data_IF_362842692598
#
_entry.id   IF_362842692598
#
_cell.length_a   1.000
_cell.length_b   1.000
_cell.length_c   1.000
_cell.angle_alpha   90.00
_cell.angle_beta   90.00
_cell.angle_gamma   90.00
#
_symmetry.space_group_name_H-M   'P 1'
#
loop_
_entity.id
_entity.type
_entity.pdbx_description
1 polymer ?
#
# COMPACT_ATOMS: atom_id res chain seq x y z
N UNK A 1 -18.72 3.71 33.65
CA UNK A 1 -17.82 3.39 32.63
C UNK A 1 -17.92 3.07 31.36
N UNK A 2 -17.69 4.14 30.20
CA UNK A 2 -18.33 4.39 29.18
C UNK A 2 -17.27 2.92 28.45
N UNK A 3 -18.64 2.34 27.55
CA UNK A 3 -18.34 1.75 26.56
C UNK A 3 -19.64 1.69 25.63
N UNK A 4 -18.56 2.29 23.91
CA UNK A 4 -19.85 2.41 22.96
C UNK A 4 -20.42 2.89 23.14
N UNK A 5 -19.66 4.27 22.10
CA UNK A 5 -20.57 4.73 20.50
C UNK A 5 -19.84 4.96 19.87
N UNK A 6 -19.96 5.35 18.52
CA UNK A 6 -19.49 5.89 17.16
C UNK A 6 -18.35 4.95 16.72
N UNK A 7 -18.57 4.72 14.84
CA UNK A 7 -19.54 5.10 14.14
C UNK A 7 -19.30 3.96 13.24
N UNK A 8 -20.57 3.18 12.42
CA UNK A 8 -20.06 2.86 11.38
C UNK A 8 -20.56 3.83 10.18
N UNK A 9 -19.03 3.99 9.29
CA UNK A 9 -19.80 4.84 8.31
C UNK A 9 -19.11 3.57 6.99
N UNK A 10 -20.44 3.19 6.34
CA UNK A 10 -20.45 2.37 4.87
C UNK A 10 -19.57 3.70 3.95
N UNK A 11 -18.77 3.51 3.31
CA UNK A 11 -18.20 3.96 2.07
C UNK A 11 -19.08 4.12 1.01
N UNK A 12 -19.93 4.64 0.93
CA UNK A 12 -20.40 4.96 -0.73
C UNK A 12 -19.65 5.24 -2.09
N UNK A 13 -19.93 4.44 -2.82
CA UNK A 13 -18.61 4.50 -3.84
C UNK A 13 -19.74 5.41 -5.12
N UNK A 14 -20.29 6.43 -4.56
CA UNK A 14 -21.20 7.12 -5.18
C UNK A 14 -20.47 9.01 -5.53
N UNK A 15 -20.25 8.92 -6.81
CA UNK A 15 -19.94 10.80 -7.77
C UNK A 15 -18.36 10.82 -7.16
N UNK A 16 -17.73 10.42 -7.79
CA UNK A 16 -16.64 11.25 -8.25
C UNK A 16 -16.72 11.77 -9.83
N UNK A 17 -16.83 12.61 -9.61
CA UNK A 17 -17.27 13.92 -11.50
C UNK A 17 -15.34 14.12 -11.48
N UNK A 18 -15.10 13.51 -12.24
CA UNK A 18 -13.97 13.85 -12.88
C UNK A 18 -14.20 15.16 -14.11
N UNK A 19 -13.67 16.67 -13.64
CA UNK A 19 -12.73 17.59 -14.39
C UNK A 19 -11.64 18.09 -13.89
N UNK A 20 -10.59 17.92 -14.83
CA UNK A 20 -9.42 18.78 -14.45
C UNK A 20 -8.83 18.01 -13.11
N UNK A 21 -9.17 17.12 -12.77
CA UNK A 21 -8.21 16.45 -11.80
C UNK A 21 -7.80 17.27 -10.11
N UNK A 22 -9.05 17.68 -9.65
CA UNK A 22 -9.13 18.45 -8.13
C UNK A 22 -10.21 17.79 -7.56
N UNK A 23 -10.07 16.97 -6.59
CA UNK A 23 -10.86 16.67 -5.68
C UNK A 23 -10.98 18.25 -4.73
N UNK A 24 -12.46 18.94 -5.18
CA UNK A 24 -12.53 19.84 -4.21
C UNK A 24 -13.55 19.35 -2.89
N UNK A 25 -12.88 19.22 -1.61
CA UNK A 25 -13.48 18.41 -1.01
C UNK A 25 -13.21 19.20 0.36
N UNK A 26 -14.08 20.04 1.21
CA UNK A 26 -14.33 21.38 1.70
C UNK A 26 -14.14 20.75 3.17
N UNK A 27 -13.50 19.11 3.42
CA UNK A 27 -13.00 18.54 4.86
C UNK A 27 -11.93 18.60 5.16
N UNK A 28 -11.21 19.10 4.14
CA UNK A 28 -9.61 18.97 4.24
C UNK A 28 -8.96 20.03 4.74
N UNK A 29 -10.03 21.30 5.20
CA UNK A 29 -9.29 22.17 5.90
C UNK A 29 -8.16 22.35 7.17
N UNK A 30 -8.05 21.08 7.48
CA UNK A 30 -6.51 20.64 8.59
C UNK A 30 -5.76 20.19 7.95
N UNK A 31 -5.54 20.91 6.57
CA UNK A 31 -3.98 20.68 5.71
C UNK A 31 -3.87 21.66 5.17
N UNK A 32 -3.43 22.79 5.55
CA UNK A 32 -2.36 23.50 4.73
C UNK A 32 -0.99 23.12 4.65
N UNK A 33 -0.92 22.23 3.61
CA UNK A 33 0.28 21.15 3.71
C UNK A 33 0.99 22.34 2.92
N UNK A 34 2.32 23.18 3.71
CA UNK A 34 3.58 23.42 2.93
C UNK A 34 3.83 22.33 1.24
N UNK A 35 2.98 22.98 0.46
CA UNK A 35 3.05 22.59 -1.17
C UNK A 35 4.54 22.14 -1.58
N UNK A 36 5.37 23.13 -1.16
CA UNK A 36 6.95 23.41 -1.14
C UNK A 36 7.75 23.52 -0.42
N UNK A 37 8.16 22.65 0.38
CA UNK A 37 9.39 22.98 0.69
C UNK A 37 10.55 23.16 0.40
N UNK A 38 11.37 24.71 0.35
CA UNK A 38 12.71 25.10 -0.03
C UNK A 38 12.58 24.84 -1.44
N UNK A 39 11.02 25.51 -2.77
CA UNK A 39 10.59 25.15 -3.75
C UNK A 39 11.31 23.85 -4.21
N UNK A 40 10.94 22.37 -3.44
CA UNK A 40 10.96 21.29 -3.66
C UNK A 40 9.91 20.59 -3.72
N UNK A 41 8.90 19.72 -4.41
CA UNK A 41 7.88 19.19 -4.33
C UNK A 41 8.30 17.64 -3.62
N UNK A 42 7.95 17.15 -2.76
CA UNK A 42 7.97 15.78 -1.71
C UNK A 42 6.85 15.19 -2.21
N UNK A 43 6.72 13.70 -2.70
CA UNK A 43 6.02 12.77 -2.77
C UNK A 43 6.20 11.91 -2.07
N UNK A 44 5.83 11.04 -0.90
CA UNK A 44 5.95 9.96 -0.46
C UNK A 44 4.43 9.12 -1.25
N UNK A 45 5.44 7.70 -1.41
CA UNK A 45 5.05 6.65 -1.56
C UNK A 45 4.72 5.98 -0.26
N UNK A 46 3.25 5.26 0.29
CA UNK A 46 3.09 4.50 1.24
C UNK A 46 1.99 3.53 1.17
N UNK A 47 2.19 2.57 2.33
CA UNK A 47 0.89 1.73 1.89
C UNK A 47 1.81 0.15 2.31
N UNK A 48 0.86 -1.17 2.19
CA UNK A 48 1.17 -2.25 2.56
C UNK A 48 2.62 -2.73 2.03
N UNK A 49 3.24 -3.87 2.78
CA UNK A 49 4.46 -4.66 2.16
C UNK A 49 4.09 -4.88 0.83
N UNK A 50 5.12 -5.40 -0.58
CA UNK A 50 5.11 -5.77 -1.54
C UNK A 50 3.85 -5.39 -2.91
N UNK A 51 2.97 -3.89 -2.46
CA UNK A 51 2.25 -3.72 -3.15
C UNK A 51 2.84 -2.76 -4.05
N UNK A 52 4.37 -2.88 -4.22
CA UNK A 52 5.24 -2.15 -5.31
C UNK A 52 5.35 -0.66 -5.18
N UNK A 53 5.75 -0.51 -4.43
CA UNK A 53 6.04 0.57 -3.75
C UNK A 53 7.64 1.78 -4.22
N UNK A 54 7.93 0.63 -3.95
CA UNK A 54 9.72 0.47 -4.74
C UNK A 54 9.69 0.28 -6.05
N UNK A 55 9.25 -0.55 -6.66
CA UNK A 55 9.12 -0.78 -8.29
C UNK A 55 8.50 0.28 -9.08
N UNK A 56 7.56 0.79 -8.21
CA UNK A 56 6.96 2.13 -9.52
C UNK A 56 7.91 3.66 -9.00
N UNK A 57 8.49 3.74 -8.09
CA UNK A 57 10.01 4.49 -7.91
C UNK A 57 11.03 4.32 -8.91
N UNK A 58 11.27 2.98 -8.86
CA UNK A 58 11.89 2.61 -10.37
C UNK A 58 11.70 2.73 -11.51
N UNK A 59 10.44 2.74 -11.54
CA UNK A 59 9.41 2.74 -12.95
C UNK A 59 9.69 3.99 -13.52
N UNK A 60 9.16 4.94 -12.18
CA UNK A 60 9.29 6.43 -12.72
C UNK A 60 10.54 6.91 -13.15
N UNK A 61 11.72 6.48 -12.49
CA UNK A 61 13.32 7.03 -12.34
C UNK A 61 13.32 6.58 -13.89
N UNK A 62 13.05 5.25 -14.64
CA UNK A 62 13.56 4.71 -15.70
C UNK A 62 14.83 3.66 -15.61
N UNK A 63 14.88 3.46 -14.43
CA UNK A 63 16.20 2.76 -13.74
C UNK A 63 16.16 2.07 -12.39
N UNK A 64 16.86 1.36 -12.31
CA UNK A 64 16.88 0.71 -10.64
C UNK A 64 17.93 1.93 -10.20
N UNK A 65 17.12 2.55 -8.74
CA UNK A 65 17.93 3.42 -7.95
C UNK A 65 17.16 3.45 -6.92
N UNK A 66 15.92 2.18 -6.08
CA UNK A 66 15.60 1.52 -5.24
C UNK A 66 16.07 -0.07 -5.35
N UNK A 67 16.25 -0.78 -3.89
CA UNK A 67 16.25 -2.30 -3.77
C UNK A 67 14.53 -2.70 -4.21
N UNK A 68 14.37 -3.51 -4.68
CA UNK A 68 12.75 -4.31 -4.62
C UNK A 68 13.36 -6.02 -4.01
N UNK A 69 12.44 -6.68 -3.21
CA UNK A 69 11.94 -7.79 -2.90
C UNK A 69 10.55 -8.07 -3.36
N UNK A 70 10.42 -9.71 -3.35
CA UNK A 70 9.43 -10.55 -2.87
C UNK A 70 8.90 -10.52 -1.36
N UNK A 71 9.58 -10.23 -0.62
CA UNK A 71 9.62 -10.83 0.95
C UNK A 71 9.01 -9.63 1.47
N UNK A 72 7.81 -9.50 2.72
CA UNK A 72 8.15 -8.43 3.17
C UNK A 72 9.10 -8.33 4.37
N UNK A 73 9.12 -6.71 4.39
CA UNK A 73 10.29 -6.03 5.35
C UNK A 73 11.79 -5.75 4.80
N UNK A 74 11.47 -6.16 3.62
CA UNK A 74 12.60 -5.18 2.78
C UNK A 74 13.02 -4.24 2.59
N UNK A 75 12.09 -2.98 2.44
CA UNK A 75 12.21 -1.81 2.60
C UNK A 75 12.54 -1.22 4.25
N UNK A 76 13.54 -1.14 5.12
CA UNK A 76 13.64 -0.93 5.98
C UNK A 76 13.52 0.64 6.76
N UNK A 77 13.83 1.13 5.47
CA UNK A 77 14.31 2.83 6.04
C UNK A 77 13.75 3.50 5.26
N UNK A 78 13.19 5.24 5.51
CA UNK A 78 13.02 5.67 4.57
C UNK A 78 14.00 6.99 4.01
N UNK A 79 13.58 6.72 2.27
CA UNK A 79 14.76 6.71 1.44
C UNK A 79 14.43 8.17 0.55
N UNK A 80 14.85 8.91 -0.15
CA UNK A 80 14.67 9.99 -0.81
C UNK A 80 15.16 9.99 -1.90
N UNK A 81 14.19 9.98 -3.16
CA UNK A 81 15.17 9.75 -4.51
C UNK A 81 14.73 11.28 -5.34
N UNK A 82 15.49 11.99 -6.02
CA UNK A 82 15.47 12.70 -6.90
C UNK A 82 14.54 12.27 -8.35
N UNK A 83 13.64 12.89 -8.65
CA UNK A 83 13.09 12.39 -9.89
C UNK A 83 13.54 13.73 -10.53
N UNK A 84 13.25 14.66 -10.45
CA UNK A 84 13.69 16.15 -11.24
C UNK A 84 14.48 16.62 -10.26
N UNK A 85 14.88 17.99 -10.55
CA UNK A 85 16.02 19.01 -9.87
C UNK A 85 14.89 19.79 -8.23
N UNK A 86 13.82 19.86 -8.85
CA UNK A 86 12.17 20.24 -7.54
C UNK A 86 11.84 19.41 -7.52
N UNK A 87 11.67 18.28 -7.90
CA UNK A 87 10.62 17.03 -7.15
C UNK A 87 11.38 15.89 -6.75
N UNK A 88 11.10 15.41 -5.61
CA UNK A 88 11.80 14.47 -5.01
C UNK A 88 10.74 12.88 -4.47
N UNK A 89 11.12 11.82 -4.71
CA UNK A 89 9.68 11.03 -4.36
C UNK A 89 10.77 10.25 -3.30
N UNK A 90 9.47 9.61 -1.85
CA UNK A 90 9.83 8.86 -0.76
C UNK A 90 9.46 7.70 -0.61
N UNK A 91 10.83 6.77 -0.52
CA UNK A 91 10.04 5.09 -0.35
C UNK A 91 9.98 4.72 1.33
N UNK A 92 9.10 4.73 1.41
CA UNK A 92 8.82 4.11 3.16
C UNK A 92 8.73 2.68 3.14
N UNK A 93 9.00 2.32 4.58
CA UNK A 93 8.89 1.23 4.98
C UNK A 93 7.16 0.65 4.65
N UNK A 94 6.88 -1.25 4.30
CA UNK A 94 5.49 -1.15 4.33
C UNK A 94 4.91 -1.45 5.59
N UNK A 95 3.85 -0.47 6.02
CA UNK A 95 3.25 -0.32 6.86
C UNK A 95 1.99 -1.18 7.24
N UNK A 96 1.64 -1.90 8.02
CA UNK A 96 1.01 -3.12 8.71
C UNK A 96 0.01 -2.69 9.89
N UNK A 97 -1.60 -2.30 9.51
CA UNK A 97 -1.92 -2.28 10.89
C UNK A 97 -2.90 -3.21 11.66
N UNK A 98 -2.70 -3.08 12.67
CA UNK A 98 -3.30 -4.23 13.32
C UNK A 98 -4.39 -4.47 12.65
N UNK A 99 -4.91 -5.62 12.22
CA UNK A 99 -6.31 -5.62 11.71
C UNK A 99 -6.73 -6.85 12.01
N UNK A 100 -7.90 -7.44 12.06
CA UNK A 100 -8.41 -8.51 12.66
C UNK A 100 -8.90 -9.29 11.14
N UNK A 101 -8.12 -9.07 10.01
CA UNK A 101 -8.34 -9.72 9.43
C UNK A 101 -7.63 -11.34 9.18
N UNK A 102 -7.82 -12.48 9.09
CA UNK A 102 -7.36 -13.78 9.36
C UNK A 102 -6.26 -13.78 8.18
N UNK A 103 -5.37 -14.49 9.14
CA UNK A 103 -3.97 -15.04 9.01
C UNK A 103 -3.62 -15.04 7.47
N UNK A 104 -4.81 -16.12 7.18
CA UNK A 104 -4.87 -16.74 5.20
C UNK A 104 -4.65 -15.61 4.64
N UNK A 105 -5.65 -14.47 4.83
CA UNK A 105 -5.81 -12.86 3.92
C UNK A 105 -4.24 -12.80 3.80
N UNK A 106 -3.93 -12.20 5.42
CA UNK A 106 -3.04 -11.58 5.39
C UNK A 106 -1.40 -12.36 4.80
N UNK A 107 -1.26 -13.48 4.40
CA UNK A 107 -0.35 -14.05 4.24
C UNK A 107 -0.43 -13.76 2.27
N UNK A 108 -1.97 -14.16 2.06
CA UNK A 108 -2.03 -13.62 0.39
C UNK A 108 -2.16 -12.68 0.14
N UNK A 109 -2.11 -11.45 1.12
CA UNK A 109 -1.63 -10.51 0.29
C UNK A 109 -0.35 -10.03 0.76
N UNK A 110 0.84 -10.96 0.49
CA UNK A 110 1.81 -10.70 1.15
C UNK A 110 2.40 -10.01 2.02
N UNK A 111 2.08 -9.79 2.94
CA UNK A 111 2.39 -8.49 4.06
C UNK A 111 2.83 -9.71 5.25
N UNK A 112 2.97 -11.09 4.97
CA UNK A 112 3.46 -11.87 6.00
C UNK A 112 4.44 -12.78 5.04
N UNK A 113 5.80 -13.49 5.51
CA UNK A 113 7.03 -13.79 5.40
C UNK A 113 6.43 -15.17 4.69
N UNK A 114 6.10 -15.88 3.50
CA UNK A 114 5.97 -17.11 2.90
C UNK A 114 6.50 -18.49 3.72
N UNK A 115 8.02 -17.93 4.32
CA UNK A 115 8.95 -19.25 4.53
C UNK A 115 8.84 -19.34 6.18
N UNK A 116 8.02 -18.49 6.95
CA UNK A 116 7.47 -18.11 8.03
C UNK A 116 6.42 -18.64 8.35
N UNK A 117 5.31 -19.50 7.15
CA UNK A 117 4.45 -20.03 7.71
C UNK A 117 4.16 -21.49 8.02
N UNK A 118 3.70 -21.53 9.28
CA UNK A 118 4.56 -22.61 9.37
C UNK A 118 3.23 -23.94 8.98
N UNK A 119 1.99 -23.39 8.61
CA UNK A 119 0.80 -24.34 8.09
C UNK A 119 0.40 -23.76 6.74
N UNK A 120 1.17 -23.90 5.56
CA UNK A 120 0.40 -23.69 4.31
C UNK A 120 -0.58 -24.20 3.37
N UNK A 121 -0.75 -25.59 4.14
CA UNK A 121 -2.07 -25.90 3.49
C UNK A 121 -3.76 -25.48 3.96
N UNK A 122 -3.68 -24.99 5.21
CA UNK A 122 -4.72 -23.83 5.37
C UNK A 122 -5.06 -22.67 4.74
N UNK A 123 -3.89 -22.29 4.25
CA UNK A 123 -3.81 -21.18 2.72
C UNK A 123 -4.29 -21.51 1.43
N UNK A 124 -3.99 -22.70 1.13
CA UNK A 124 -3.95 -23.35 0.01
C UNK A 124 -5.64 -23.56 -0.02
N UNK A 125 -6.22 -24.12 0.94
CA UNK A 125 -7.25 -24.37 0.86
C UNK A 125 -7.86 -23.17 1.19
N UNK A 126 -8.09 -22.21 1.51
CA UNK A 126 -8.79 -21.03 2.16
C UNK A 126 -8.74 -20.12 0.25
N UNK A 127 -8.13 -20.67 -0.64
CA UNK A 127 -7.83 -20.01 -1.83
C UNK A 127 -8.57 -21.08 -2.50
N UNK A 128 -8.29 -22.21 -2.63
CA UNK A 128 -9.28 -23.71 -3.08
C UNK A 128 -10.61 -23.40 -3.34
N UNK A 129 -10.99 -22.91 -1.82
CA UNK A 129 -12.88 -22.72 -2.00
C UNK A 129 -13.36 -21.46 -2.49
N UNK A 130 -12.59 -21.12 -3.10
CA UNK A 130 -12.57 -19.56 -3.80
C UNK A 130 -12.36 -19.19 -5.15
N UNK A 131 -11.57 -20.26 -5.90
CA UNK A 131 -11.19 -20.13 -7.30
C UNK A 131 -10.88 -21.55 -7.63
N UNK A 132 -11.29 -21.84 -8.75
CA UNK A 132 -10.40 -23.32 -9.61
C UNK A 132 -8.93 -23.32 -9.34
N UNK A 133 -8.40 -23.88 -8.85
CA UNK A 133 -7.42 -23.79 -8.73
C UNK A 133 -6.29 -25.18 -10.12
N UNK A 134 -6.96 -25.62 -10.10
CA UNK A 134 -6.66 -26.93 -11.08
C UNK A 134 -6.56 -25.87 -12.74
N UNK A 135 -7.67 -25.30 -12.92
CA UNK A 135 -8.16 -24.35 -14.03
C UNK A 135 -6.72 -23.45 -13.91
N UNK A 136 -6.70 -22.24 -12.61
CA UNK A 136 -5.68 -21.46 -12.61
C UNK A 136 -4.26 -21.87 -12.59
N UNK A 137 -3.94 -23.25 -12.28
CA UNK A 137 -2.40 -23.29 -11.93
C UNK A 137 -2.20 -24.06 -13.43
N UNK A 138 -2.95 -24.59 -14.57
CA UNK A 138 -2.98 -25.21 -15.72
C UNK A 138 -2.33 -26.76 -15.62
N UNK A 139 -3.11 -27.34 -13.95
CA UNK A 139 -3.20 -28.22 -13.57
C UNK A 139 -3.96 -29.45 -14.27
#
# INVERSE_FOLDING_TARGET
NKILEENGEIFDDGKIKVEDGFVEDDELEWMVAEKYKNGILTIGCTGFPNVGKSSLINALKGRKVVSISKTPGHTKHFQTIFLTRNVRLCDSPGLVFPSLVPRAVQILMGSYPIAQVSEPYSVVQFVAERVDLPQALSL
#
